data_IF_633240744816
#
_entry.id   IF_633240744816
#
_cell.length_a   1.000
_cell.length_b   1.000
_cell.length_c   1.000
_cell.angle_alpha   90.00
_cell.angle_beta   90.00
_cell.angle_gamma   90.00
#
_symmetry.space_group_name_H-M   'P 1'
#
loop_
_entity.id
_entity.type
_entity.pdbx_description
1 polymer ?
#
# COMPACT_ATOMS: atom_id res chain seq x y z
N UNK A 1 18.66 -4.38 0.40
CA UNK A 1 18.35 -3.24 0.32
C UNK A 1 16.86 -2.61 0.90
N UNK A 2 16.51 -1.52 0.74
CA UNK A 2 15.27 -1.04 1.12
C UNK A 2 14.81 0.19 0.18
N UNK A 3 14.23 -0.23 -0.99
CA UNK A 3 13.45 0.81 -2.05
C UNK A 3 11.62 1.24 -1.67
N UNK A 4 11.78 2.29 -1.97
CA UNK A 4 10.41 3.12 -2.16
C UNK A 4 10.11 3.80 -3.34
N UNK A 5 8.77 3.09 -3.71
CA UNK A 5 7.83 4.04 -4.94
C UNK A 5 6.76 4.83 -3.94
N UNK A 6 6.83 6.01 -4.57
CA UNK A 6 5.75 7.02 -3.29
C UNK A 6 4.66 7.31 -4.50
N UNK A 7 3.49 7.42 -3.83
CA UNK A 7 2.53 7.78 -4.72
C UNK A 7 1.41 9.33 -3.63
N UNK A 8 1.08 10.31 -4.96
CA UNK A 8 0.27 11.02 -4.38
C UNK A 8 -1.31 11.34 -4.99
N UNK A 9 -1.82 11.30 -4.44
CA UNK A 9 -3.30 11.36 -5.46
C UNK A 9 -3.79 12.47 -5.36
N UNK A 10 -3.84 12.97 -6.77
CA UNK A 10 -4.14 14.27 -6.93
C UNK A 10 -5.77 14.79 -7.00
N UNK A 11 -6.32 14.32 -7.26
CA UNK A 11 -7.83 14.24 -7.65
C UNK A 11 -8.44 13.30 -6.57
N UNK A 12 -10.22 13.14 -6.77
CA UNK A 12 -11.42 12.07 -6.19
C UNK A 12 -11.17 12.38 -4.57
N UNK A 13 -11.82 11.39 -4.25
CA UNK A 13 -12.54 11.28 -2.53
C UNK A 13 -10.96 11.04 -1.93
N UNK A 14 -10.03 10.34 -2.08
CA UNK A 14 -8.33 10.11 -1.49
C UNK A 14 -7.35 11.37 -1.68
N UNK A 15 -8.05 12.73 -2.97
CA UNK A 15 -7.40 13.38 -2.96
C UNK A 15 -6.31 14.14 -1.71
N UNK A 16 -4.89 14.36 -1.82
CA UNK A 16 -4.09 14.70 -0.92
C UNK A 16 -3.63 13.29 -0.34
N UNK A 17 -3.98 12.36 0.01
CA UNK A 17 -3.33 10.80 0.33
C UNK A 17 -2.20 10.99 -0.29
N UNK A 18 -0.62 10.13 0.05
CA UNK A 18 0.25 9.86 0.20
C UNK A 18 0.17 8.45 0.49
N UNK A 19 0.67 7.60 -0.67
CA UNK A 19 0.60 6.37 -0.73
C UNK A 19 2.22 5.65 -0.78
N UNK A 20 2.71 5.13 0.15
CA UNK A 20 4.11 4.59 0.49
C UNK A 20 4.52 3.29 0.23
N UNK A 21 4.70 2.49 -0.56
CA UNK A 21 4.92 1.20 -1.19
C UNK A 21 6.41 1.15 -0.63
N UNK A 22 6.62 -0.10 0.53
CA UNK A 22 8.55 -0.09 0.56
C UNK A 22 8.87 -1.42 0.45
N UNK A 23 9.50 -1.65 -0.78
CA UNK A 23 10.99 -3.02 -0.89
C UNK A 23 11.54 -3.62 -0.31
N UNK A 24 11.50 -4.43 0.64
CA UNK A 24 12.56 -4.83 1.84
C UNK A 24 13.39 -5.91 1.55
N UNK A 25 14.50 -6.22 0.65
CA UNK A 25 14.82 -7.49 1.12
C UNK A 25 15.11 -8.45 2.15
N UNK A 26 15.08 -9.47 2.29
CA UNK A 26 14.57 -10.44 3.62
C UNK A 26 15.26 -11.76 3.35
N UNK A 27 16.01 -12.55 4.27
CA UNK A 27 16.16 -14.09 4.13
C UNK A 27 14.89 -14.88 3.35
N UNK A 28 13.91 -14.74 3.07
CA UNK A 28 13.33 -15.49 3.03
C UNK A 28 12.39 -14.84 1.38
N UNK A 29 12.82 -13.83 0.77
CA UNK A 29 12.27 -13.08 -0.31
C UNK A 29 12.56 -11.64 -0.31
N UNK A 30 11.49 -10.69 -0.59
CA UNK A 30 11.16 -9.50 -0.25
C UNK A 30 9.58 -9.19 0.52
N UNK A 31 10.26 -8.39 1.50
CA UNK A 31 8.96 -7.82 2.51
C UNK A 31 8.11 -6.73 1.69
N UNK A 32 7.11 -6.96 1.27
CA UNK A 32 6.33 -5.57 0.78
C UNK A 32 5.11 -5.07 1.30
N UNK A 33 5.75 -3.96 1.59
CA UNK A 33 4.64 -2.75 2.66
C UNK A 33 3.70 -1.87 1.78
N UNK A 34 2.84 -1.44 2.33
CA UNK A 34 2.26 -0.33 1.23
C UNK A 34 1.37 0.46 2.56
N UNK A 35 2.00 1.72 2.77
CA UNK A 35 1.77 2.44 3.92
C UNK A 35 0.38 3.86 3.21
N UNK A 36 -0.35 4.31 3.98
CA UNK A 36 -1.31 5.41 3.54
C UNK A 36 -1.55 6.40 4.22
N UNK A 37 -0.93 7.50 4.10
CA UNK A 37 -0.95 9.15 4.91
C UNK A 37 -1.59 9.80 4.35
N UNK A 38 -3.15 9.67 4.88
CA UNK A 38 -3.97 10.98 4.63
C UNK A 38 -3.99 11.85 5.37
N UNK A 39 -3.06 12.72 5.03
CA UNK A 39 -3.60 14.76 5.48
C UNK A 39 -5.08 15.22 4.71
N UNK A 40 -6.11 15.19 5.67
CA UNK A 40 -7.09 16.10 5.50
C UNK A 40 -6.71 17.70 5.65
N UNK A 41 -6.36 18.38 4.56
CA UNK A 41 -6.24 19.82 4.89
C UNK A 41 -7.50 20.19 5.54
N UNK A 42 -8.34 19.70 5.48
CA UNK A 42 -9.75 20.29 6.03
C UNK A 42 -10.10 19.62 7.82
N UNK A 43 -9.38 20.10 8.87
CA UNK A 43 -9.60 19.82 10.38
C UNK A 43 -11.42 19.53 10.19
N UNK A 44 -11.91 20.01 9.48
CA UNK A 44 -13.72 19.97 9.57
C UNK A 44 -13.93 18.10 9.34
N UNK A 45 -13.26 17.71 8.38
CA UNK A 45 -13.56 16.31 8.17
C UNK A 45 -12.91 15.49 9.02
N UNK A 46 -12.35 15.42 9.67
CA UNK A 46 -11.59 14.46 10.77
C UNK A 46 -11.86 13.29 11.36
N UNK A 47 -13.35 13.22 11.81
CA UNK A 47 -13.85 12.12 12.08
C UNK A 47 -14.40 11.34 10.98
N UNK A 48 -14.58 11.37 9.61
CA UNK A 48 -14.72 10.79 8.06
C UNK A 48 -13.49 10.32 8.17
N UNK A 49 -12.05 10.95 8.27
CA UNK A 49 -11.19 10.56 7.93
C UNK A 49 -10.63 9.08 8.56
N UNK A 50 -10.59 9.37 10.06
CA UNK A 50 -10.72 8.15 10.94
C UNK A 50 -11.19 6.76 10.42
N UNK A 51 -12.39 7.39 10.36
CA UNK A 51 -13.31 5.91 9.54
C UNK A 51 -13.00 5.43 8.07
N UNK A 52 -12.49 6.37 7.30
CA UNK A 52 -12.02 5.56 6.20
C UNK A 52 -10.32 5.23 6.22
N UNK A 53 -9.34 5.98 6.87
CA UNK A 53 -8.48 5.43 7.13
C UNK A 53 -8.88 4.08 7.85
N UNK A 54 -9.46 3.92 9.06
CA UNK A 54 -9.31 3.10 10.16
C UNK A 54 -9.67 1.81 10.10
N UNK A 55 -11.47 1.64 9.17
CA UNK A 55 -11.62 0.48 9.68
C UNK A 55 -11.85 -0.33 8.19
N UNK A 56 -12.36 -0.05 6.97
CA UNK A 56 -12.69 -0.91 6.15
C UNK A 56 -12.43 -1.20 4.65
N UNK A 57 -11.85 0.66 4.01
CA UNK A 57 -11.79 0.50 2.47
C UNK A 57 -10.34 0.27 2.49
N UNK A 58 -9.31 0.73 3.15
CA UNK A 58 -7.43 0.76 2.43
C UNK A 58 -7.36 -0.42 3.15
N UNK A 59 -7.23 -1.05 4.36
CA UNK A 59 -6.62 -2.46 4.90
C UNK A 59 -7.01 -3.64 3.76
N UNK A 60 -8.39 -3.38 3.57
CA UNK A 60 -9.06 -4.85 2.52
C UNK A 60 -8.62 -4.67 1.20
N UNK A 61 -8.24 -3.20 0.82
CA UNK A 61 -7.95 -3.01 -0.31
C UNK A 61 -6.32 -3.26 -0.90
N UNK A 62 -5.53 -2.87 0.26
CA UNK A 62 -3.82 -3.02 0.48
C UNK A 62 -3.91 -4.43 0.46
N UNK A 63 -4.41 -5.16 1.09
CA UNK A 63 -4.23 -6.92 1.16
C UNK A 63 -4.44 -7.52 0.08
N UNK A 64 -5.71 -7.30 -0.20
CA UNK A 64 -5.97 -7.69 -1.46
C UNK A 64 -5.09 -7.16 -2.91
N UNK A 65 -4.61 -6.23 -2.67
CA UNK A 65 -3.48 -5.42 -4.15
C UNK A 65 -2.11 -6.41 -3.44
N UNK A 66 -2.01 -6.46 -2.31
CA UNK A 66 -0.93 -6.59 -1.95
C UNK A 66 -0.72 -8.47 -2.57
N UNK A 67 -1.83 -9.26 -2.30
CA UNK A 67 -2.11 -10.54 -2.43
C UNK A 67 -1.86 -11.02 -3.61
N UNK A 68 -2.67 -10.05 -4.32
CA UNK A 68 -2.58 -10.66 -5.70
C UNK A 68 -1.57 -10.12 -6.96
N UNK A 69 -0.46 -8.86 -6.78
CA UNK A 69 0.55 -9.13 -6.33
C UNK A 69 1.65 -9.79 -6.44
N UNK A 70 1.64 -10.54 -5.11
CA UNK A 70 2.47 -11.33 -4.48
C UNK A 70 2.45 -12.90 -5.74
N UNK A 71 0.99 -12.99 -5.91
CA UNK A 71 0.30 -14.40 -6.62
C UNK A 71 1.24 -14.04 -7.89
N UNK A 72 0.81 -12.62 -8.66
CA UNK A 72 1.53 -12.32 -9.95
C UNK A 72 3.11 -12.72 -10.24
N UNK A 73 3.31 -11.89 -9.75
CA UNK A 73 5.10 -11.81 -8.80
C UNK A 73 5.85 -13.41 -8.82
N UNK A 74 5.19 -14.31 -8.15
CA UNK A 74 5.60 -15.14 -7.69
C UNK A 74 5.15 -16.67 -8.60
N UNK A 75 4.12 -16.51 -9.56
CA UNK A 75 3.91 -17.06 -10.64
C UNK A 75 4.66 -17.21 -11.86
N UNK A 76 5.31 -16.02 -12.19
CA UNK A 76 6.27 -15.20 -13.25
C UNK A 76 7.84 -15.52 -12.75
N UNK A 77 7.87 -15.77 -11.39
CA UNK A 77 9.43 -16.67 -10.92
C UNK A 77 9.59 -17.85 -11.41
N UNK A 78 10.08 -17.99 -12.58
CA UNK A 78 10.57 -19.49 -12.49
C UNK A 78 11.18 -20.30 -11.36
N UNK A 79 10.59 -21.54 -10.74
CA UNK A 79 11.06 -22.48 -9.82
C UNK A 79 12.71 -22.00 -10.39
N UNK A 80 13.59 -21.64 -9.12
CA UNK A 80 14.77 -21.55 -8.92
C UNK A 80 14.97 -23.43 -8.98
N UNK A 81 15.41 -24.05 -9.74
CA UNK A 81 15.64 -25.31 -9.58
C UNK A 81 16.86 -25.44 -8.82
N UNK A 82 16.77 -25.58 -7.36
CA UNK A 82 17.77 -26.12 -6.09
C UNK A 82 18.86 -27.24 -7.47
#
# INVERSE_FOLDING_TARGET
>A
EKVEIRFHHLKAFTKGMRVVWTFKETQEGVLVEIAHDLHFRVRLLAPIADKIIGDFFIHHIANKTLHCMKAYVEAQAEPVTA
#
